data_IF_958918949073
#
_entry.id   IF_958918949073
#
_cell.length_a   1.000
_cell.length_b   1.000
_cell.length_c   1.000
_cell.angle_alpha   90.00
_cell.angle_beta   90.00
_cell.angle_gamma   90.00
#
_symmetry.space_group_name_H-M   'P 1'
#
loop_
_entity.id
_entity.type
_entity.pdbx_description
1 polymer ?
2 non-polymer ?
3 water ?
#
# COMPACT_ATOMS: atom_id res chain seq x y z
N UNK A 5 16.55 0.66 -23.31
CA UNK A 5 15.94 -0.68 -23.09
C UNK A 5 14.91 -0.53 -21.97
N UNK A 6 13.83 -1.31 -22.04
CA UNK A 6 12.78 -1.33 -21.00
C UNK A 6 13.32 -2.05 -19.76
N UNK A 7 12.90 -1.61 -18.58
CA UNK A 7 13.23 -2.24 -17.29
C UNK A 7 12.35 -3.47 -17.02
N UNK A 8 11.29 -3.64 -17.80
CA UNK A 8 10.27 -4.71 -17.56
C UNK A 8 10.96 -6.06 -17.74
N UNK A 9 10.77 -6.93 -16.77
CA UNK A 9 11.28 -8.32 -16.79
C UNK A 9 10.15 -9.18 -17.36
N UNK A 10 10.29 -9.73 -18.58
CA UNK A 10 9.16 -10.41 -19.26
C UNK A 10 8.70 -11.59 -18.41
N UNK A 11 9.59 -12.27 -17.69
CA UNK A 11 9.19 -13.43 -16.86
C UNK A 11 8.27 -12.94 -15.72
N UNK A 12 8.58 -11.82 -15.09
CA UNK A 12 7.68 -11.28 -14.03
C UNK A 12 6.38 -10.79 -14.67
N UNK A 13 6.46 -10.13 -15.82
CA UNK A 13 5.29 -9.59 -16.56
C UNK A 13 4.34 -10.76 -16.86
N UNK A 14 4.85 -11.86 -17.40
CA UNK A 14 4.03 -13.07 -17.68
C UNK A 14 3.39 -13.61 -16.39
N UNK A 15 4.16 -13.75 -15.32
CA UNK A 15 3.68 -14.27 -14.03
C UNK A 15 2.55 -13.36 -13.53
N UNK A 16 2.77 -12.05 -13.51
CA UNK A 16 1.77 -11.06 -12.99
C UNK A 16 0.48 -11.18 -13.79
N UNK A 17 0.61 -11.26 -15.11
CA UNK A 17 -0.54 -11.33 -16.04
C UNK A 17 -1.36 -12.59 -15.75
N UNK A 18 -0.70 -13.73 -15.61
CA UNK A 18 -1.37 -15.03 -15.38
C UNK A 18 -2.09 -14.99 -14.04
N UNK A 19 -1.42 -14.51 -12.99
CA UNK A 19 -1.96 -14.55 -11.60
C UNK A 19 -3.11 -13.54 -11.51
N UNK A 20 -2.99 -12.39 -12.18
CA UNK A 20 -4.04 -11.34 -12.10
C UNK A 20 -5.28 -11.89 -12.79
N UNK A 21 -5.11 -12.42 -13.98
CA UNK A 21 -6.26 -12.94 -14.78
C UNK A 21 -6.95 -14.08 -14.04
N UNK A 22 -6.20 -14.98 -13.38
CA UNK A 22 -6.80 -16.09 -12.60
C UNK A 22 -7.71 -15.50 -11.53
N UNK A 23 -7.23 -14.49 -10.81
CA UNK A 23 -7.94 -13.95 -9.64
C UNK A 23 -9.19 -13.17 -10.08
N UNK A 24 -9.08 -12.37 -11.14
CA UNK A 24 -10.21 -11.56 -11.66
C UNK A 24 -11.32 -12.52 -12.13
N UNK A 25 -10.95 -13.61 -12.81
CA UNK A 25 -11.91 -14.64 -13.31
C UNK A 25 -12.55 -15.32 -12.10
N UNK A 26 -11.75 -15.77 -11.15
CA UNK A 26 -12.24 -16.57 -10.02
C UNK A 26 -13.19 -15.73 -9.18
N UNK A 27 -12.88 -14.45 -8.97
CA UNK A 27 -13.68 -13.57 -8.09
C UNK A 27 -14.72 -12.79 -8.91
N UNK A 28 -14.83 -13.08 -10.20
CA UNK A 28 -15.80 -12.40 -11.11
C UNK A 28 -15.72 -10.88 -10.91
N UNK A 29 -14.49 -10.36 -10.90
CA UNK A 29 -14.20 -8.95 -10.62
C UNK A 29 -14.36 -8.13 -11.89
N UNK A 30 -14.51 -6.81 -11.72
CA UNK A 30 -14.65 -5.87 -12.85
C UNK A 30 -13.30 -5.62 -13.53
N UNK A 31 -12.23 -5.51 -12.75
CA UNK A 31 -10.91 -5.11 -13.28
C UNK A 31 -9.84 -5.38 -12.22
N UNK A 32 -8.59 -5.23 -12.62
CA UNK A 32 -7.47 -5.32 -11.68
C UNK A 32 -6.18 -4.91 -12.30
N UNK A 33 -5.18 -4.75 -11.44
CA UNK A 33 -3.82 -4.29 -11.78
C UNK A 33 -2.81 -4.95 -10.85
N UNK A 34 -1.64 -5.26 -11.41
CA UNK A 34 -0.42 -5.59 -10.65
C UNK A 34 0.71 -4.67 -11.09
N UNK A 35 1.45 -4.14 -10.12
CA UNK A 35 2.72 -3.38 -10.33
C UNK A 35 3.82 -4.08 -9.55
N UNK A 36 4.97 -4.29 -10.18
CA UNK A 36 6.19 -4.76 -9.47
C UNK A 36 7.26 -3.70 -9.68
N UNK A 37 7.80 -3.13 -8.60
CA UNK A 37 8.91 -2.14 -8.66
C UNK A 37 10.17 -2.74 -8.07
N UNK A 38 11.30 -2.38 -8.66
CA UNK A 38 12.61 -2.54 -7.99
C UNK A 38 12.61 -1.63 -6.77
N UNK A 39 12.77 -2.21 -5.58
CA UNK A 39 12.58 -1.52 -4.28
C UNK A 39 13.69 -0.49 -4.00
N UNK A 40 14.83 -0.52 -4.74
CA UNK A 40 15.94 0.42 -4.51
C UNK A 40 16.19 1.30 -5.73
N UNK A 41 15.49 1.08 -6.86
CA UNK A 41 15.71 1.96 -8.05
C UNK A 41 14.43 2.65 -8.53
N UNK A 42 13.24 2.09 -8.25
CA UNK A 42 11.98 2.61 -8.78
C UNK A 42 11.72 2.18 -10.20
N UNK A 43 12.58 1.34 -10.78
CA UNK A 43 12.33 0.76 -12.12
C UNK A 43 11.09 -0.14 -12.04
N UNK A 44 10.25 -0.05 -13.06
CA UNK A 44 9.07 -0.91 -13.20
C UNK A 44 9.53 -2.25 -13.75
N UNK A 45 9.37 -3.32 -12.98
CA UNK A 45 9.72 -4.69 -13.43
C UNK A 45 8.53 -5.37 -14.09
N UNK A 46 7.31 -4.99 -13.72
CA UNK A 46 6.07 -5.54 -14.31
C UNK A 46 4.95 -4.55 -14.04
N UNK A 47 4.07 -4.43 -15.01
CA UNK A 47 2.90 -3.56 -14.90
C UNK A 47 1.83 -4.13 -15.82
N UNK A 48 0.76 -4.67 -15.22
CA UNK A 48 -0.29 -5.45 -15.93
C UNK A 48 -1.66 -4.92 -15.51
N UNK A 49 -2.56 -4.81 -16.47
CA UNK A 49 -3.96 -4.45 -16.16
C UNK A 49 -4.83 -5.47 -16.89
N UNK A 50 -6.04 -5.64 -16.39
CA UNK A 50 -7.13 -6.27 -17.18
C UNK A 50 -7.32 -5.45 -18.45
N UNK A 51 -7.92 -6.09 -19.49
CA UNK A 51 -7.98 -5.50 -20.82
C UNK A 51 -8.58 -4.09 -20.74
N UNK A 52 -8.09 -3.01 -21.75
CA UNK A 52 -8.55 -1.62 -21.59
C UNK A 52 -7.39 -0.75 -21.18
N UNK A 53 -7.72 0.39 -20.62
CA UNK A 53 -6.75 1.47 -20.35
C UNK A 53 -5.73 0.99 -19.32
N UNK A 54 -4.65 1.73 -19.24
CA UNK A 54 -3.54 1.46 -18.28
C UNK A 54 -3.96 2.02 -16.91
N UNK A 55 -4.88 1.32 -16.25
CA UNK A 55 -5.53 1.77 -15.01
C UNK A 55 -4.45 2.02 -13.95
N UNK A 56 -3.37 1.24 -13.94
CA UNK A 56 -2.28 1.41 -12.95
C UNK A 56 -1.82 2.87 -12.90
N UNK A 57 -1.88 3.57 -14.03
CA UNK A 57 -1.29 4.93 -14.13
C UNK A 57 -2.41 5.92 -14.39
N UNK A 58 -3.49 5.54 -15.09
CA UNK A 58 -4.56 6.53 -15.46
C UNK A 58 -5.59 6.73 -14.36
N UNK A 59 -5.83 5.76 -13.48
CA UNK A 59 -6.99 5.78 -12.57
C UNK A 59 -6.52 6.07 -11.15
N UNK A 60 -7.27 6.86 -10.41
CA UNK A 60 -6.94 7.13 -9.00
C UNK A 60 -8.00 6.48 -8.10
N UNK A 61 -7.57 5.92 -6.98
CA UNK A 61 -8.45 5.23 -5.99
C UNK A 61 -8.21 5.90 -4.65
N UNK A 62 -9.15 5.78 -3.71
CA UNK A 62 -8.88 6.03 -2.27
C UNK A 62 -8.04 4.86 -1.79
N UNK A 63 -6.84 5.08 -1.23
CA UNK A 63 -5.98 3.96 -0.86
C UNK A 63 -6.54 3.10 0.27
N UNK A 64 -7.44 3.64 1.09
CA UNK A 64 -7.91 2.91 2.28
C UNK A 64 -6.75 2.47 3.17
N UNK A 65 -6.83 1.26 3.73
CA UNK A 65 -5.91 0.84 4.81
C UNK A 65 -4.48 0.76 4.34
N UNK A 66 -4.22 0.65 3.03
CA UNK A 66 -2.81 0.57 2.54
C UNK A 66 -2.09 1.92 2.72
N UNK A 67 -2.81 2.97 3.08
CA UNK A 67 -2.22 4.29 3.44
C UNK A 67 -1.62 4.25 4.86
N UNK A 68 -2.03 3.31 5.74
CA UNK A 68 -1.79 3.42 7.20
C UNK A 68 -0.31 3.43 7.57
N UNK A 69 0.58 2.68 6.87
CA UNK A 69 2.00 2.71 7.23
C UNK A 69 2.59 4.12 7.22
N UNK A 70 2.02 5.04 6.42
CA UNK A 70 2.63 6.38 6.27
C UNK A 70 2.40 7.26 7.50
N UNK A 71 1.17 7.52 8.01
CA UNK A 71 1.01 8.24 9.28
C UNK A 71 1.78 7.54 10.41
N UNK A 72 1.81 6.21 10.41
CA UNK A 72 2.58 5.45 11.45
C UNK A 72 4.07 5.85 11.33
N UNK A 73 4.62 5.84 10.12
CA UNK A 73 6.02 6.23 9.87
C UNK A 73 6.27 7.67 10.36
N UNK A 74 5.38 8.59 10.02
CA UNK A 74 5.54 10.01 10.35
C UNK A 74 5.55 10.16 11.88
N UNK A 75 4.66 9.48 12.58
CA UNK A 75 4.57 9.56 14.05
C UNK A 75 5.89 9.07 14.66
N UNK A 76 6.39 7.93 14.21
CA UNK A 76 7.66 7.37 14.74
C UNK A 76 8.83 8.32 14.40
N UNK A 77 8.86 8.84 13.16
CA UNK A 77 9.96 9.68 12.66
C UNK A 77 10.04 10.98 13.48
N UNK A 78 8.91 11.50 13.98
CA UNK A 78 8.81 12.76 14.76
C UNK A 78 9.48 12.57 16.12
N UNK A 79 9.65 11.34 16.59
CA UNK A 79 10.08 11.07 17.98
C UNK A 79 8.97 11.26 19.01
N UNK A 80 7.75 11.58 18.59
CA UNK A 80 6.60 11.80 19.53
C UNK A 80 5.96 10.46 19.91
N UNK A 81 6.19 9.41 19.12
CA UNK A 81 5.59 8.09 19.30
C UNK A 81 6.70 7.06 19.28
N UNK A 82 6.58 6.06 20.17
CA UNK A 82 7.43 4.86 20.20
C UNK A 82 6.60 3.65 19.76
N UNK A 83 7.22 2.64 19.12
CA UNK A 83 6.50 1.41 18.67
C UNK A 83 5.73 0.78 19.84
N UNK A 84 6.20 0.92 21.09
CA UNK A 84 5.60 0.22 22.24
C UNK A 84 4.44 1.03 22.81
N UNK A 85 4.23 2.27 22.35
CA UNK A 85 3.13 3.12 22.86
C UNK A 85 1.77 2.47 22.56
N UNK A 86 0.85 2.61 23.50
CA UNK A 86 -0.54 2.13 23.44
C UNK A 86 -1.46 3.33 23.23
N UNK A 87 -2.50 3.14 22.42
CA UNK A 87 -3.53 4.15 22.09
C UNK A 87 -4.92 3.62 22.42
N UNK A 88 -5.79 4.55 22.83
CA UNK A 88 -7.26 4.29 22.98
C UNK A 88 -7.82 4.10 21.56
N UNK A 89 -8.33 2.91 21.27
CA UNK A 89 -8.82 2.55 19.92
C UNK A 89 -10.34 2.36 19.92
N UNK A 90 -11.01 2.83 20.96
CA UNK A 90 -12.50 2.83 20.95
C UNK A 90 -13.01 3.76 19.85
N UNK A 91 -14.20 3.46 19.27
CA UNK A 91 -14.79 4.35 18.28
C UNK A 91 -15.06 5.70 18.94
N UNK A 92 -15.01 6.76 18.14
CA UNK A 92 -15.19 8.16 18.61
C UNK A 92 -15.78 8.96 17.46
N UNK A 93 -16.31 10.13 17.82
CA UNK A 93 -17.02 11.01 16.87
C UNK A 93 -16.19 12.27 16.67
N UNK A 94 -16.22 12.80 15.45
CA UNK A 94 -15.78 14.18 15.10
C UNK A 94 -17.01 14.85 14.49
N UNK A 95 -17.64 15.78 15.23
CA UNK A 95 -19.00 16.24 14.96
C UNK A 95 -19.93 15.05 14.70
N UNK A 96 -20.70 15.00 13.58
CA UNK A 96 -21.63 13.90 13.34
C UNK A 96 -21.05 12.62 12.70
N UNK A 97 -19.75 12.59 12.43
CA UNK A 97 -19.05 11.47 11.77
C UNK A 97 -18.51 10.52 12.83
N UNK A 98 -18.53 9.22 12.55
CA UNK A 98 -17.89 8.19 13.42
C UNK A 98 -16.61 7.73 12.76
N UNK A 99 -15.54 7.66 13.55
CA UNK A 99 -14.30 6.89 13.23
C UNK A 99 -14.38 5.59 14.04
N UNK A 100 -14.33 4.45 13.36
CA UNK A 100 -14.44 3.12 14.03
C UNK A 100 -13.73 2.03 13.23
N UNK A 101 -13.44 0.91 13.91
CA UNK A 101 -12.84 -0.29 13.28
C UNK A 101 -13.95 -1.32 13.11
N UNK A 102 -13.76 -2.32 12.24
CA UNK A 102 -14.73 -3.44 12.08
C UNK A 102 -14.72 -4.31 13.34
N UNK A 103 -13.57 -4.53 13.96
CA UNK A 103 -13.40 -5.35 15.19
C UNK A 103 -12.88 -4.39 16.27
N UNK A 104 -13.63 -4.22 17.36
CA UNK A 104 -13.33 -3.22 18.41
C UNK A 104 -12.30 -3.81 19.38
N UNK A 105 -11.26 -3.03 19.61
CA UNK A 105 -10.29 -3.25 20.70
C UNK A 105 -10.32 -1.97 21.52
N UNK A 106 -10.32 -2.04 22.87
CA UNK A 106 -10.24 -0.82 23.66
C UNK A 106 -8.89 -0.11 23.49
N UNK A 107 -7.80 -0.85 23.35
CA UNK A 107 -6.45 -0.26 23.19
C UNK A 107 -5.60 -1.13 22.28
N UNK A 108 -4.67 -0.50 21.56
CA UNK A 108 -3.70 -1.22 20.71
C UNK A 108 -2.39 -0.47 20.79
N UNK A 109 -1.29 -1.20 20.77
CA UNK A 109 0.02 -0.55 20.56
C UNK A 109 0.20 -0.39 19.06
N UNK A 110 1.31 0.21 18.65
CA UNK A 110 1.51 0.57 17.22
C UNK A 110 1.54 -0.73 16.40
N UNK A 111 2.20 -1.76 16.90
CA UNK A 111 2.25 -3.05 16.17
C UNK A 111 0.83 -3.57 15.97
N UNK A 112 -0.03 -3.51 16.99
CA UNK A 112 -1.43 -3.97 16.87
C UNK A 112 -2.20 -3.13 15.84
N UNK A 113 -2.03 -1.81 15.85
CA UNK A 113 -2.67 -0.90 14.86
C UNK A 113 -2.32 -1.37 13.43
N UNK A 114 -1.05 -1.70 13.21
CA UNK A 114 -0.57 -2.18 11.89
C UNK A 114 -1.12 -3.58 11.58
N UNK A 115 -0.94 -4.52 12.52
CA UNK A 115 -1.32 -5.94 12.38
C UNK A 115 -2.83 -6.09 12.11
N UNK A 116 -3.64 -5.42 12.92
CA UNK A 116 -5.11 -5.57 12.87
C UNK A 116 -5.75 -4.59 11.88
N UNK A 117 -5.03 -3.53 11.48
CA UNK A 117 -5.54 -2.42 10.63
C UNK A 117 -6.60 -1.63 11.38
N UNK A 118 -6.19 -0.84 12.37
CA UNK A 118 -7.12 0.00 13.17
C UNK A 118 -7.24 1.39 12.53
N UNK A 119 -8.41 1.73 12.00
CA UNK A 119 -8.69 3.11 11.55
C UNK A 119 -8.56 4.06 12.73
N UNK A 120 -9.15 3.71 13.87
CA UNK A 120 -9.11 4.61 15.07
C UNK A 120 -7.65 4.87 15.45
N UNK A 121 -6.88 3.81 15.66
CA UNK A 121 -5.48 3.93 16.12
C UNK A 121 -4.70 4.80 15.15
N UNK A 122 -4.84 4.56 13.86
CA UNK A 122 -4.10 5.35 12.85
C UNK A 122 -4.48 6.83 13.00
N UNK A 123 -5.77 7.13 13.17
CA UNK A 123 -6.27 8.52 13.29
C UNK A 123 -5.67 9.23 14.51
N UNK A 124 -5.46 8.51 15.61
CA UNK A 124 -4.90 9.04 16.88
C UNK A 124 -3.44 9.43 16.61
N UNK A 125 -2.72 8.73 15.73
CA UNK A 125 -1.32 9.05 15.35
C UNK A 125 -1.30 10.28 14.45
N UNK A 126 -2.15 10.33 13.42
CA UNK A 126 -2.31 11.55 12.58
C UNK A 126 -2.64 12.77 13.47
N UNK A 127 -3.51 12.65 14.48
CA UNK A 127 -4.10 13.77 15.25
C UNK A 127 -3.03 14.50 16.10
N UNK A 128 -1.85 13.91 16.26
CA UNK A 128 -0.72 14.55 16.99
C UNK A 128 -0.10 15.66 16.12
N UNK A 129 -0.47 15.73 14.84
CA UNK A 129 0.12 16.69 13.89
C UNK A 129 -0.94 17.67 13.40
N UNK A 130 -0.48 18.80 12.89
CA UNK A 130 -1.37 19.82 12.32
C UNK A 130 -1.78 19.42 10.89
N UNK A 131 -2.88 19.97 10.37
CA UNK A 131 -3.23 19.74 8.97
C UNK A 131 -2.08 20.04 8.00
N UNK A 132 -1.36 21.16 8.21
CA UNK A 132 -0.22 21.50 7.33
C UNK A 132 0.86 20.41 7.40
N UNK A 133 1.21 19.97 8.60
CA UNK A 133 2.21 18.89 8.78
C UNK A 133 1.78 17.64 8.00
N UNK A 134 0.52 17.24 8.11
CA UNK A 134 0.09 15.94 7.49
C UNK A 134 0.02 16.14 5.97
N UNK A 135 -0.51 17.27 5.48
CA UNK A 135 -0.54 17.59 4.03
C UNK A 135 0.89 17.55 3.47
N UNK A 136 1.83 18.20 4.16
CA UNK A 136 3.23 18.32 3.69
C UNK A 136 3.83 16.91 3.57
N UNK A 137 3.50 16.05 4.51
CA UNK A 137 3.99 14.65 4.54
C UNK A 137 3.41 13.86 3.35
N UNK A 138 2.09 13.92 3.16
CA UNK A 138 1.41 13.27 2.01
C UNK A 138 1.96 13.83 0.68
N UNK A 139 2.16 15.14 0.57
CA UNK A 139 2.75 15.77 -0.64
C UNK A 139 4.15 15.20 -0.87
N UNK A 140 4.94 15.06 0.18
CA UNK A 140 6.33 14.53 0.13
C UNK A 140 6.36 13.04 -0.27
N UNK A 141 5.26 12.30 -0.10
CA UNK A 141 5.14 10.90 -0.57
C UNK A 141 4.75 10.88 -2.05
N UNK A 142 4.41 12.04 -2.64
CA UNK A 142 3.98 12.14 -4.04
C UNK A 142 2.48 12.19 -4.19
N UNK A 143 1.70 12.25 -3.11
CA UNK A 143 0.22 12.32 -3.27
C UNK A 143 -0.15 13.66 -3.91
N UNK A 144 -0.90 13.62 -5.01
CA UNK A 144 -1.30 14.84 -5.74
C UNK A 144 -0.22 15.31 -6.67
N UNK A 145 0.89 14.58 -6.79
CA UNK A 145 2.09 15.00 -7.55
C UNK A 145 2.23 14.14 -8.81
N UNK A 146 2.56 14.79 -9.92
CA UNK A 146 2.90 14.09 -11.17
C UNK A 146 4.25 13.35 -11.01
N UNK A 147 4.27 12.07 -11.34
CA UNK A 147 5.50 11.24 -11.31
C UNK A 147 6.33 11.52 -12.56
N UNK A 148 5.71 11.91 -13.68
CA UNK A 148 6.44 11.98 -14.99
C UNK A 148 7.12 10.63 -15.25
N UNK A 149 6.36 9.52 -15.08
CA UNK A 149 6.81 8.11 -15.25
C UNK A 149 7.24 7.86 -16.71
N UNK A 150 6.69 8.61 -17.66
CA UNK A 150 6.85 8.36 -19.10
C UNK A 150 5.57 7.84 -19.74
N UNK A 151 4.54 7.51 -18.95
CA UNK A 151 3.24 7.08 -19.50
C UNK A 151 2.38 8.32 -19.77
N UNK A 152 1.63 8.34 -20.90
CA UNK A 152 0.59 9.36 -21.08
C UNK A 152 -0.61 9.09 -20.18
N UNK A 153 -1.42 10.13 -19.96
CA UNK A 153 -2.66 10.07 -19.17
C UNK A 153 -2.37 9.74 -17.72
N UNK A 154 -1.15 9.99 -17.25
CA UNK A 154 -0.76 9.70 -15.84
C UNK A 154 -1.59 10.54 -14.87
N UNK A 155 -2.32 9.91 -13.96
CA UNK A 155 -3.06 10.64 -12.90
C UNK A 155 -2.09 11.23 -11.88
N UNK A 156 -2.34 12.47 -11.43
CA UNK A 156 -1.65 13.10 -10.29
C UNK A 156 -2.31 12.67 -8.98
N UNK A 157 -3.49 12.07 -9.04
CA UNK A 157 -4.28 11.82 -7.82
C UNK A 157 -4.84 13.14 -7.27
N UNK A 158 -5.29 13.12 -6.03
CA UNK A 158 -6.01 14.25 -5.39
C UNK A 158 -5.45 14.38 -3.98
N UNK A 159 -4.99 15.59 -3.61
CA UNK A 159 -4.71 15.90 -2.19
C UNK A 159 -5.20 17.32 -1.92
N UNK A 160 -6.36 17.43 -1.29
CA UNK A 160 -7.00 18.74 -1.01
C UNK A 160 -6.05 19.58 -0.19
N UNK A 161 -5.99 20.87 -0.44
CA UNK A 161 -5.09 21.74 0.33
C UNK A 161 -5.54 21.76 1.80
N UNK A 162 -4.59 21.73 2.73
CA UNK A 162 -4.87 21.62 4.18
C UNK A 162 -5.70 22.82 4.65
N UNK A 163 -5.66 23.93 3.90
CA UNK A 163 -6.40 25.16 4.29
C UNK A 163 -7.90 24.93 4.19
N UNK A 164 -8.32 23.89 3.48
CA UNK A 164 -9.74 23.55 3.27
C UNK A 164 -10.19 22.39 4.14
N UNK A 165 -9.30 21.73 4.90
CA UNK A 165 -9.63 20.47 5.62
C UNK A 165 -10.61 20.74 6.76
N UNK A 166 -11.69 19.97 6.84
CA UNK A 166 -12.49 19.83 8.08
C UNK A 166 -11.76 18.85 8.98
N UNK A 167 -11.89 18.92 10.33
CA UNK A 167 -11.18 18.00 11.22
C UNK A 167 -11.42 16.50 10.93
N UNK A 168 -12.61 16.18 10.41
CA UNK A 168 -12.93 14.76 10.04
C UNK A 168 -12.00 14.37 8.88
N UNK A 169 -11.63 15.29 8.00
CA UNK A 169 -10.85 14.92 6.78
C UNK A 169 -9.43 14.50 7.15
N UNK A 170 -8.78 15.20 8.10
CA UNK A 170 -7.44 14.81 8.53
C UNK A 170 -7.53 13.36 9.05
N UNK A 171 -8.56 13.04 9.82
CA UNK A 171 -8.70 11.70 10.42
C UNK A 171 -8.88 10.65 9.30
N UNK A 172 -9.83 10.83 8.39
CA UNK A 172 -10.12 9.81 7.36
C UNK A 172 -8.92 9.69 6.41
N UNK A 173 -8.19 10.77 6.12
CA UNK A 173 -7.03 10.64 5.19
C UNK A 173 -5.99 9.71 5.79
N UNK A 174 -5.82 9.72 7.11
CA UNK A 174 -4.82 8.91 7.82
C UNK A 174 -5.11 7.42 7.56
N UNK A 175 -6.38 7.01 7.37
CA UNK A 175 -6.72 5.60 7.06
C UNK A 175 -7.26 5.48 5.63
N UNK A 176 -6.96 6.47 4.79
CA UNK A 176 -6.95 6.32 3.31
C UNK A 176 -8.23 6.72 2.58
N UNK A 177 -9.06 7.58 3.15
CA UNK A 177 -10.26 8.13 2.47
C UNK A 177 -10.16 9.64 2.45
N UNK A 178 -10.59 10.22 1.35
CA UNK A 178 -10.60 11.69 1.18
C UNK A 178 -9.34 12.18 0.50
N UNK A 179 -8.51 11.26 0.02
CA UNK A 179 -7.35 11.54 -0.88
C UNK A 179 -7.31 10.38 -1.86
N UNK A 180 -6.64 10.55 -3.00
CA UNK A 180 -6.65 9.52 -4.05
C UNK A 180 -5.28 9.46 -4.71
N UNK A 181 -4.87 8.23 -5.06
CA UNK A 181 -3.57 7.90 -5.68
C UNK A 181 -3.87 6.87 -6.76
N UNK A 182 -3.05 6.82 -7.79
CA UNK A 182 -3.04 5.65 -8.70
C UNK A 182 -2.31 4.50 -7.99
N UNK A 183 -2.47 3.28 -8.51
CA UNK A 183 -1.69 2.15 -7.93
C UNK A 183 -0.20 2.41 -8.11
N UNK A 184 0.23 3.00 -9.23
CA UNK A 184 1.66 3.26 -9.47
C UNK A 184 2.14 4.29 -8.44
N UNK A 185 1.35 5.31 -8.12
CA UNK A 185 1.76 6.29 -7.08
C UNK A 185 1.86 5.59 -5.72
N UNK A 186 0.96 4.66 -5.42
CA UNK A 186 0.95 3.97 -4.12
C UNK A 186 2.19 3.08 -4.04
N UNK A 187 2.51 2.34 -5.11
CA UNK A 187 3.75 1.50 -5.13
C UNK A 187 4.97 2.41 -4.97
N UNK A 188 5.00 3.55 -5.65
CA UNK A 188 6.08 4.53 -5.51
C UNK A 188 6.22 5.00 -4.06
N UNK A 189 5.12 5.33 -3.38
CA UNK A 189 5.17 5.82 -1.99
C UNK A 189 5.90 4.80 -1.09
N UNK A 190 5.70 3.51 -1.34
CA UNK A 190 6.30 2.41 -0.56
C UNK A 190 7.83 2.41 -0.73
N UNK A 191 8.41 3.08 -1.74
CA UNK A 191 9.89 3.19 -1.83
C UNK A 191 10.43 3.99 -0.64
N UNK A 192 9.62 4.81 0.03
CA UNK A 192 10.07 5.51 1.27
C UNK A 192 10.40 4.44 2.32
N UNK A 193 9.66 3.35 2.35
CA UNK A 193 9.88 2.26 3.35
C UNK A 193 11.03 1.35 2.91
N UNK A 194 11.19 1.10 1.62
CA UNK A 194 12.16 0.10 1.10
C UNK A 194 13.51 0.76 0.86
N UNK A 195 13.56 2.03 0.43
CA UNK A 195 14.83 2.72 0.09
C UNK A 195 15.28 3.60 1.25
N UNK A 196 15.26 3.07 2.47
CA UNK A 196 15.87 3.73 3.65
C UNK A 196 15.36 5.17 3.80
N UNK A 197 14.06 5.40 3.56
CA UNK A 197 13.40 6.67 3.89
C UNK A 197 13.37 7.68 2.76
N UNK A 198 13.92 7.35 1.59
CA UNK A 198 13.96 8.26 0.41
C UNK A 198 12.93 7.84 -0.64
N UNK A 199 12.11 8.77 -1.10
CA UNK A 199 11.17 8.49 -2.21
C UNK A 199 11.95 8.41 -3.52
N UNK A 200 11.73 7.35 -4.30
CA UNK A 200 12.36 7.14 -5.61
C UNK A 200 11.43 7.65 -6.70
N UNK A 201 12.01 8.06 -7.84
CA UNK A 201 11.23 8.25 -9.06
C UNK A 201 10.88 6.89 -9.64
N UNK A 202 9.87 6.83 -10.51
CA UNK A 202 9.55 5.57 -11.22
C UNK A 202 9.81 5.80 -12.69
N UNK A 203 10.20 4.73 -13.35
CA UNK A 203 10.64 4.72 -14.76
C UNK A 203 10.43 3.31 -15.32
N UNK A 204 10.13 3.20 -16.59
CA UNK A 204 10.13 1.87 -17.24
C UNK A 204 11.34 1.71 -18.17
N UNK A 205 12.31 2.60 -18.08
CA UNK A 205 13.61 2.46 -18.80
C UNK A 205 14.63 1.92 -17.81
N UNK A 206 15.57 1.08 -18.27
CA UNK A 206 16.69 0.61 -17.43
C UNK A 206 17.50 1.81 -16.98
N UNK A 207 17.83 1.86 -15.71
CA UNK A 207 18.55 3.02 -15.11
C UNK A 207 20.02 2.91 -15.54
N UNK A 208 20.67 4.03 -15.79
CA UNK A 208 22.10 4.13 -16.12
C UNK A 208 22.81 4.92 -15.03
N UNK A 209 22.05 5.68 -14.24
CA UNK A 209 22.57 6.55 -13.17
C UNK A 209 21.74 6.27 -11.92
N UNK A 210 22.39 6.22 -10.76
CA UNK A 210 21.71 6.04 -9.44
C UNK A 210 20.60 7.07 -9.35
N UNK A 211 19.32 6.66 -9.18
CA UNK A 211 18.24 7.61 -8.99
C UNK A 211 18.51 8.43 -7.73
N UNK A 212 18.17 9.71 -7.75
CA UNK A 212 18.37 10.60 -6.60
C UNK A 212 17.03 10.61 -5.85
N UNK A 213 17.02 10.01 -4.67
CA UNK A 213 15.83 9.95 -3.81
C UNK A 213 15.61 11.26 -3.11
N UNK A 214 14.41 11.48 -2.59
CA UNK A 214 14.14 12.65 -1.73
C UNK A 214 13.86 12.13 -0.30
N UNK A 215 14.59 12.62 0.69
CA UNK A 215 14.45 12.10 2.07
C UNK A 215 13.09 12.52 2.64
N UNK A 216 12.32 11.56 3.10
CA UNK A 216 10.98 11.81 3.70
C UNK A 216 11.01 11.39 5.17
N UNK A 217 11.65 10.26 5.48
CA UNK A 217 11.83 9.82 6.90
C UNK A 217 13.27 9.33 7.10
N UNK A 218 13.70 9.22 8.35
CA UNK A 218 15.02 8.61 8.67
C UNK A 218 15.09 7.16 8.19
N UNK A 219 16.29 6.70 7.80
CA UNK A 219 16.50 5.27 7.49
C UNK A 219 16.09 4.39 8.68
N UNK A 220 16.37 4.82 9.91
CA UNK A 220 16.06 4.03 11.13
C UNK A 220 14.54 3.86 11.24
N UNK A 221 13.77 4.90 10.89
CA UNK A 221 12.28 4.85 10.93
C UNK A 221 11.78 3.85 9.89
N UNK A 222 12.29 3.93 8.66
CA UNK A 222 11.90 3.01 7.58
C UNK A 222 12.15 1.59 8.07
N UNK A 223 13.31 1.35 8.70
CA UNK A 223 13.65 -0.03 9.12
C UNK A 223 12.61 -0.49 10.17
N UNK A 224 12.27 0.37 11.12
CA UNK A 224 11.30 0.01 12.18
C UNK A 224 9.92 -0.30 11.58
N UNK A 225 9.49 0.48 10.60
CA UNK A 225 8.16 0.30 9.95
C UNK A 225 8.18 -1.01 9.16
N UNK A 226 9.26 -1.34 8.46
CA UNK A 226 9.35 -2.64 7.75
C UNK A 226 9.19 -3.79 8.77
N UNK A 227 9.82 -3.71 9.94
CA UNK A 227 9.71 -4.75 10.99
C UNK A 227 8.25 -4.85 11.44
N UNK A 228 7.58 -3.72 11.66
CA UNK A 228 6.15 -3.71 12.08
C UNK A 228 5.29 -4.38 11.02
N UNK A 229 5.56 -4.13 9.75
CA UNK A 229 4.72 -4.63 8.65
C UNK A 229 4.88 -6.14 8.46
N UNK A 230 5.94 -6.77 9.00
CA UNK A 230 6.00 -8.24 8.93
C UNK A 230 4.84 -8.85 9.74
N UNK A 231 4.39 -8.19 10.81
CA UNK A 231 3.26 -8.69 11.64
C UNK A 231 2.01 -8.95 10.76
N UNK A 232 1.87 -8.25 9.64
CA UNK A 232 0.67 -8.31 8.78
C UNK A 232 0.59 -9.68 8.10
N UNK A 233 1.73 -10.32 7.82
CA UNK A 233 1.80 -11.61 7.07
C UNK A 233 2.09 -12.79 8.01
N UNK A 234 2.16 -12.53 9.31
CA UNK A 234 2.33 -13.59 10.35
C UNK A 234 1.00 -13.84 11.08
N UNK A 235 0.97 -14.89 11.90
CA UNK A 235 -0.25 -15.28 12.64
C UNK A 235 -0.82 -14.06 13.36
N UNK A 236 -2.12 -13.84 13.20
CA UNK A 236 -2.84 -12.72 13.83
C UNK A 236 -2.91 -11.51 12.90
N UNK A 237 -2.18 -11.54 11.79
CA UNK A 237 -2.14 -10.40 10.85
C UNK A 237 -3.25 -10.50 9.83
N UNK A 238 -3.71 -9.38 9.30
CA UNK A 238 -4.77 -9.35 8.28
C UNK A 238 -4.28 -9.92 6.94
N UNK A 239 -2.96 -10.03 6.69
CA UNK A 239 -2.40 -10.36 5.37
C UNK A 239 -1.68 -11.69 5.34
N UNK A 240 -2.05 -12.60 6.24
CA UNK A 240 -1.42 -13.94 6.34
C UNK A 240 -1.51 -14.69 5.00
N UNK A 241 -2.54 -14.42 4.17
CA UNK A 241 -2.69 -15.08 2.84
C UNK A 241 -1.54 -14.70 1.91
N UNK A 242 -0.83 -13.61 2.20
CA UNK A 242 0.24 -13.11 1.33
C UNK A 242 1.61 -13.58 1.77
N UNK A 243 1.70 -14.35 2.87
CA UNK A 243 2.97 -14.93 3.35
C UNK A 243 3.63 -15.70 2.20
N UNK A 244 4.95 -15.61 2.10
CA UNK A 244 5.77 -16.30 1.06
C UNK A 244 6.70 -17.27 1.77
N UNK A 245 6.70 -18.51 1.32
CA UNK A 245 7.50 -19.58 1.97
C UNK A 245 8.98 -19.19 1.83
N UNK A 246 9.74 -19.22 2.92
CA UNK A 246 11.20 -18.98 2.90
C UNK A 246 11.55 -17.52 3.06
N UNK A 247 10.58 -16.62 3.19
CA UNK A 247 10.87 -15.17 3.40
C UNK A 247 10.01 -14.59 4.53
N UNK A 248 10.50 -13.49 5.08
CA UNK A 248 9.69 -12.55 5.88
C UNK A 248 9.21 -11.45 4.93
N UNK A 249 7.93 -11.17 4.96
CA UNK A 249 7.28 -10.23 4.02
C UNK A 249 6.65 -9.09 4.81
N UNK A 250 6.99 -7.86 4.49
CA UNK A 250 6.29 -6.70 5.09
C UNK A 250 5.18 -6.32 4.16
N UNK A 251 3.95 -6.19 4.64
CA UNK A 251 2.83 -5.87 3.73
C UNK A 251 1.71 -5.14 4.46
N UNK A 252 0.76 -4.65 3.67
CA UNK A 252 -0.46 -4.01 4.18
C UNK A 252 -1.63 -4.38 3.27
N UNK A 253 -2.72 -4.75 3.88
CA UNK A 253 -4.00 -5.11 3.26
C UNK A 253 -4.91 -3.89 3.33
N UNK A 254 -5.82 -3.79 2.38
CA UNK A 254 -6.89 -2.78 2.46
C UNK A 254 -8.10 -3.26 1.74
N UNK A 255 -9.25 -3.08 2.35
CA UNK A 255 -10.57 -3.28 1.71
C UNK A 255 -11.35 -1.97 1.86
N UNK A 256 -11.70 -1.35 0.76
CA UNK A 256 -12.36 -0.04 0.74
C UNK A 256 -13.75 -0.17 0.12
N UNK A 257 -14.77 0.33 0.80
CA UNK A 257 -16.10 0.56 0.21
C UNK A 257 -15.97 1.62 -0.88
N UNK A 258 -16.71 1.47 -1.98
CA UNK A 258 -16.67 2.42 -3.12
C UNK A 258 -17.75 3.48 -2.95
N UNK A 259 -17.51 4.63 -3.58
CA UNK A 259 -18.31 5.87 -3.53
C UNK A 259 -19.29 5.82 -4.71
N UNK A 260 -20.60 5.78 -4.45
CA UNK A 260 -21.67 5.70 -5.49
C UNK A 260 -22.65 6.86 -5.28
N UNK A 261 -22.53 7.90 -6.13
CA UNK A 261 -23.27 9.18 -6.08
C UNK A 261 -23.03 9.81 -4.70
N UNK A 262 -21.74 9.92 -4.32
CA UNK A 262 -21.25 10.60 -3.11
C UNK A 262 -21.51 9.86 -1.81
N UNK A 263 -22.01 8.62 -1.84
CA UNK A 263 -22.28 7.81 -0.63
C UNK A 263 -21.45 6.52 -0.70
N UNK A 264 -20.79 6.15 0.40
CA UNK A 264 -20.07 4.86 0.51
C UNK A 264 -21.10 3.74 0.60
N UNK A 265 -20.99 2.71 -0.25
CA UNK A 265 -21.94 1.56 -0.26
C UNK A 265 -21.26 0.30 0.28
N UNK A 266 -22.03 -0.61 0.87
CA UNK A 266 -21.48 -1.79 1.60
C UNK A 266 -21.46 -3.04 0.72
N UNK A 267 -21.92 -2.94 -0.54
CA UNK A 267 -22.03 -4.10 -1.47
C UNK A 267 -21.03 -3.95 -2.63
N UNK A 268 -20.06 -3.03 -2.52
CA UNK A 268 -19.08 -2.73 -3.59
C UNK A 268 -17.74 -2.34 -2.96
N UNK A 269 -16.70 -3.12 -3.25
CA UNK A 269 -15.37 -2.98 -2.59
C UNK A 269 -14.24 -2.92 -3.61
N UNK A 270 -13.11 -2.29 -3.23
CA UNK A 270 -11.83 -2.46 -3.94
C UNK A 270 -10.86 -3.14 -2.97
N UNK A 271 -10.26 -4.24 -3.42
CA UNK A 271 -9.33 -5.00 -2.57
C UNK A 271 -7.92 -4.66 -3.03
N UNK A 272 -7.04 -4.32 -2.08
CA UNK A 272 -5.65 -3.91 -2.39
C UNK A 272 -4.72 -4.68 -1.47
N UNK A 273 -3.55 -5.04 -1.98
CA UNK A 273 -2.51 -5.71 -1.18
C UNK A 273 -1.19 -5.17 -1.67
N UNK A 274 -0.38 -4.60 -0.81
CA UNK A 274 0.97 -4.10 -1.19
C UNK A 274 2.00 -4.60 -0.19
N UNK A 275 3.13 -5.04 -0.68
CA UNK A 275 4.18 -5.51 0.22
C UNK A 275 5.51 -5.60 -0.47
N UNK A 276 6.50 -6.01 0.31
CA UNK A 276 7.91 -5.99 -0.12
C UNK A 276 8.61 -7.14 0.58
N UNK A 277 9.68 -7.62 -0.05
CA UNK A 277 10.46 -8.74 0.51
C UNK A 277 11.81 -8.76 -0.18
N UNK A 278 12.85 -9.32 0.46
CA UNK A 278 12.84 -9.71 1.89
C UNK A 278 12.66 -8.51 2.83
N UNK A 279 11.86 -8.67 3.88
CA UNK A 279 11.39 -7.53 4.71
C UNK A 279 12.57 -6.67 5.19
N UNK A 280 13.65 -7.29 5.67
CA UNK A 280 14.76 -6.54 6.30
C UNK A 280 15.55 -5.77 5.23
N UNK A 281 15.67 -6.31 4.03
CA UNK A 281 16.42 -5.64 2.93
C UNK A 281 15.75 -5.94 1.59
N UNK A 282 14.61 -5.28 1.33
CA UNK A 282 13.76 -5.68 0.22
C UNK A 282 14.36 -5.45 -1.16
N UNK A 283 14.10 -6.38 -2.07
CA UNK A 283 14.50 -6.28 -3.49
C UNK A 283 13.33 -5.76 -4.33
N UNK A 284 12.09 -6.09 -3.95
CA UNK A 284 10.87 -5.94 -4.81
C UNK A 284 9.73 -5.33 -3.98
N UNK A 285 8.92 -4.46 -4.59
CA UNK A 285 7.57 -4.08 -4.11
C UNK A 285 6.58 -4.70 -5.09
N UNK A 286 5.56 -5.38 -4.56
CA UNK A 286 4.45 -5.94 -5.37
C UNK A 286 3.17 -5.29 -4.86
N UNK A 287 2.42 -4.69 -5.76
CA UNK A 287 1.15 -3.98 -5.47
C UNK A 287 0.09 -4.63 -6.33
N UNK A 288 -1.02 -5.02 -5.70
CA UNK A 288 -2.15 -5.69 -6.39
C UNK A 288 -3.43 -4.93 -6.01
N UNK A 289 -4.26 -4.59 -7.00
CA UNK A 289 -5.66 -4.13 -6.81
C UNK A 289 -6.61 -5.01 -7.62
N UNK A 290 -7.77 -5.31 -7.04
CA UNK A 290 -8.89 -5.96 -7.76
C UNK A 290 -10.15 -5.19 -7.40
N UNK A 291 -10.81 -4.69 -8.44
CA UNK A 291 -12.00 -3.80 -8.38
C UNK A 291 -13.27 -4.66 -8.41
N UNK A 292 -14.10 -4.53 -7.37
CA UNK A 292 -15.44 -5.14 -7.27
C UNK A 292 -15.40 -6.64 -7.51
N UNK A 293 -14.69 -7.41 -6.66
CA UNK A 293 -14.90 -8.85 -6.63
C UNK A 293 -16.37 -9.11 -6.25
N UNK A 294 -17.01 -10.11 -6.85
CA UNK A 294 -18.46 -10.40 -6.66
C UNK A 294 -18.67 -11.87 -6.30
N UNK A 295 -17.63 -12.69 -6.41
CA UNK A 295 -17.69 -14.15 -6.12
C UNK A 295 -16.52 -14.52 -5.22
N UNK A 296 -16.73 -15.43 -4.28
CA UNK A 296 -15.65 -16.12 -3.52
C UNK A 296 -14.91 -15.09 -2.64
N UNK A 297 -15.63 -14.09 -2.13
CA UNK A 297 -15.13 -13.18 -1.08
C UNK A 297 -14.80 -11.81 -1.65
N UNK A 298 -14.66 -10.81 -0.79
CA UNK A 298 -14.42 -9.41 -1.20
C UNK A 298 -13.31 -8.75 -0.36
N UNK A 299 -12.79 -9.44 0.65
CA UNK A 299 -11.76 -8.91 1.59
C UNK A 299 -10.38 -9.01 0.92
N UNK A 300 -9.54 -8.03 1.15
CA UNK A 300 -8.15 -7.96 0.61
C UNK A 300 -7.45 -9.31 0.77
N UNK A 301 -7.42 -9.84 2.00
CA UNK A 301 -6.63 -11.04 2.31
C UNK A 301 -6.99 -12.18 1.36
N UNK A 302 -8.28 -12.39 1.10
CA UNK A 302 -8.75 -13.60 0.36
C UNK A 302 -8.70 -13.33 -1.15
N UNK A 303 -8.90 -12.09 -1.59
CA UNK A 303 -8.95 -11.74 -3.03
C UNK A 303 -7.54 -11.43 -3.54
N UNK A 304 -6.78 -10.56 -2.87
CA UNK A 304 -5.51 -10.07 -3.43
C UNK A 304 -4.32 -10.76 -2.78
N UNK A 305 -4.44 -11.30 -1.57
CA UNK A 305 -3.33 -12.01 -0.89
C UNK A 305 -2.73 -13.11 -1.75
N UNK A 306 -3.53 -14.03 -2.30
CA UNK A 306 -2.99 -15.10 -3.14
C UNK A 306 -2.25 -14.61 -4.39
N UNK A 307 -2.75 -13.55 -5.04
CA UNK A 307 -2.06 -12.92 -6.20
C UNK A 307 -0.69 -12.43 -5.71
N UNK A 308 -0.68 -11.65 -4.63
CA UNK A 308 0.57 -11.12 -4.04
C UNK A 308 1.51 -12.29 -3.75
N UNK A 309 1.02 -13.33 -3.07
CA UNK A 309 1.88 -14.48 -2.68
C UNK A 309 2.61 -15.03 -3.91
N UNK A 310 1.87 -15.30 -4.98
CA UNK A 310 2.43 -15.96 -6.17
C UNK A 310 3.36 -14.99 -6.90
N UNK A 311 3.00 -13.71 -6.97
CA UNK A 311 3.80 -12.75 -7.77
C UNK A 311 5.09 -12.45 -7.00
N UNK A 312 5.01 -12.31 -5.68
CA UNK A 312 6.21 -11.99 -4.86
C UNK A 312 7.15 -13.19 -4.83
N UNK A 313 6.63 -14.37 -4.53
CA UNK A 313 7.44 -15.60 -4.48
C UNK A 313 8.08 -15.86 -5.83
N UNK A 314 7.31 -15.75 -6.89
CA UNK A 314 7.79 -15.94 -8.28
C UNK A 314 8.86 -14.91 -8.63
N UNK A 315 8.66 -13.64 -8.28
CA UNK A 315 9.60 -12.53 -8.58
C UNK A 315 10.95 -12.78 -7.89
N UNK A 316 10.94 -13.18 -6.63
CA UNK A 316 12.18 -13.42 -5.84
C UNK A 316 12.97 -14.59 -6.47
N UNK A 317 12.25 -15.63 -6.91
CA UNK A 317 12.86 -16.79 -7.61
C UNK A 317 13.45 -16.33 -8.95
N UNK A 318 12.72 -15.57 -9.76
CA UNK A 318 13.18 -15.06 -11.08
C UNK A 318 14.43 -14.19 -10.94
N UNK A 319 14.48 -13.37 -9.90
CA UNK A 319 15.61 -12.43 -9.68
C UNK A 319 16.76 -13.13 -8.97
N UNK A 320 16.61 -14.40 -8.58
CA UNK A 320 17.71 -15.22 -8.00
C UNK A 320 18.00 -14.81 -6.57
N UNK A 321 16.99 -14.47 -5.79
CA UNK A 321 17.13 -14.11 -4.36
C UNK A 321 16.85 -15.38 -3.55
N UNK A 322 17.80 -15.83 -2.74
CA UNK A 322 17.64 -17.05 -1.90
C UNK A 322 16.65 -16.80 -0.78
N UNK A 323 15.84 -17.80 -0.43
CA UNK A 323 15.09 -17.77 0.81
C UNK A 323 16.02 -17.49 2.00
N UNK A 324 15.58 -16.66 2.94
CA UNK A 324 16.34 -16.23 4.14
C UNK A 324 16.03 -17.17 5.31
N UNK A 325 15.06 -18.07 5.16
CA UNK A 325 14.71 -19.08 6.19
C UNK A 325 14.30 -20.37 5.51
N UNK A 326 14.48 -21.52 6.21
CA UNK A 326 14.08 -22.79 5.63
C UNK A 326 12.61 -22.77 5.21
N UNK A 327 12.30 -23.41 4.09
CA UNK A 327 10.92 -23.58 3.57
C UNK A 327 10.12 -24.48 4.53
N UNK A 328 8.77 -24.48 4.40
CA UNK A 328 7.81 -25.31 5.17
C UNK A 328 6.58 -25.70 4.33
#
# INVERSE_FOLDING_TARGET
GSGGALSLDQRIQTLAYEELNKAVEYHQAKAGTVVVLDARTGEILALVNTPGRNRAVTDMIEPGSVMKPFPIAKALDSGKVDTTDTFNTLPYKIGPATVQDTHVYPTLDVRGIMQKSSNVGTSKLSAMFTPKEMYDFYHDLGVGVRMHSGFPGESAGVLRNWRKWRPIEQATMSFGYGLQLSLLQLARAYTVLTHDGELLPVSFEKQAVAPKGKRVIKASTAKKVRELMVSVTEAGGSGIAGAVDGFDVGAKTGTARKLVNGRYVDYKHVATFIGFAPAKNPRVIVAVTIDEPTANGYYSGVVTGPVFKQVMGGSLNILGVSPTKPLTNV
#
